data_IF_812950601340
#
_entry.id   IF_812950601340
#
_cell.length_a   1.000
_cell.length_b   1.000
_cell.length_c   1.000
_cell.angle_alpha   90.00
_cell.angle_beta   90.00
_cell.angle_gamma   90.00
#
_symmetry.space_group_name_H-M   'P 1'
#
loop_
_entity.id
_entity.type
_entity.pdbx_description
1 polymer ?
#
# COMPACT_ATOMS: atom_id res chain seq x y z
N UNK A 1 -10.86 -9.75 -1.18
CA UNK A 1 -9.44 -9.94 -0.99
C UNK A 1 -9.08 -11.12 -2.84
N UNK A 2 -8.71 -10.43 -3.53
CA UNK A 2 -8.65 -11.07 -4.81
C UNK A 2 -7.15 -11.12 -4.60
N UNK A 3 -7.15 -12.76 -4.00
CA UNK A 3 -5.87 -13.58 -3.34
C UNK A 3 -5.32 -14.18 -4.35
N UNK A 4 -5.40 -14.08 -5.73
CA UNK A 4 -4.63 -14.38 -6.96
C UNK A 4 -3.63 -13.16 -7.18
N UNK A 5 -4.24 -12.26 -6.99
CA UNK A 5 -3.81 -10.62 -7.07
C UNK A 5 -2.28 -10.68 -6.69
N UNK A 6 -2.73 -11.17 -5.09
CA UNK A 6 -1.76 -10.65 -3.81
C UNK A 6 -0.97 -11.75 -4.09
N UNK A 7 -1.03 -13.12 -4.17
CA UNK A 7 0.52 -14.04 -4.75
C UNK A 7 0.90 -13.62 -5.54
N UNK A 8 0.19 -13.05 -7.03
CA UNK A 8 0.85 -12.14 -8.22
C UNK A 8 1.72 -11.55 -7.75
N UNK A 9 1.35 -10.18 -7.16
CA UNK A 9 2.42 -9.26 -6.61
C UNK A 9 3.27 -9.92 -5.75
N UNK A 10 2.99 -10.90 -5.06
CA UNK A 10 4.50 -10.83 -3.65
C UNK A 10 5.31 -11.77 -4.66
N UNK A 11 4.78 -12.76 -5.59
CA UNK A 11 5.72 -13.55 -6.28
C UNK A 11 7.00 -12.47 -7.13
N UNK A 12 5.89 -11.37 -8.00
CA UNK A 12 6.86 -10.52 -8.47
C UNK A 12 8.08 -9.48 -7.42
N UNK A 13 7.60 -9.21 -6.42
CA UNK A 13 8.08 -8.62 -5.16
C UNK A 13 9.59 -9.79 -4.96
N UNK A 14 9.04 -10.51 -4.47
CA UNK A 14 9.84 -12.07 -4.38
C UNK A 14 11.24 -12.21 -5.39
N UNK A 15 10.69 -11.85 -6.98
CA UNK A 15 11.91 -12.13 -7.88
C UNK A 15 12.64 -11.08 -8.05
N UNK A 16 12.03 -9.59 -7.66
CA UNK A 16 12.50 -8.55 -7.67
C UNK A 16 13.76 -8.37 -6.58
N UNK A 17 13.48 -8.49 -5.15
CA UNK A 17 14.78 -8.88 -3.99
C UNK A 17 15.17 -9.60 -4.45
N UNK A 18 15.34 -10.71 -5.16
CA UNK A 18 15.94 -12.24 -5.53
C UNK A 18 17.03 -11.36 -6.29
N UNK A 19 16.70 -10.97 -7.81
CA UNK A 19 17.18 -10.27 -8.73
C UNK A 19 18.25 -9.05 -8.54
N UNK A 20 17.83 -8.32 -7.53
CA UNK A 20 18.51 -7.19 -7.05
C UNK A 20 19.26 -6.92 -5.81
N UNK A 21 18.94 -8.09 -4.71
CA UNK A 21 19.65 -8.55 -3.61
C UNK A 21 21.19 -8.43 -4.00
N UNK A 22 21.99 -9.13 -4.92
CA UNK A 22 22.98 -9.79 -5.73
C UNK A 22 23.69 -8.31 -6.02
N UNK A 23 23.28 -7.13 -6.60
CA UNK A 23 23.58 -6.27 -6.90
C UNK A 23 23.41 -5.20 -6.00
N UNK A 24 22.60 -5.16 -5.05
CA UNK A 24 22.82 -3.85 -4.08
C UNK A 24 23.91 -4.78 -3.02
N UNK A 25 24.35 -5.40 -3.17
CA UNK A 25 25.46 -6.27 -1.97
C UNK A 25 26.73 -4.95 -2.01
N UNK A 26 26.90 -4.03 -3.69
CA UNK A 26 27.95 -3.40 -3.68
C UNK A 26 27.51 -2.07 -2.63
N UNK A 27 26.07 -1.86 -2.71
CA UNK A 27 25.48 -0.27 -2.13
C UNK A 27 25.57 -0.12 -1.09
N UNK A 28 25.73 1.05 -0.48
CA UNK A 28 25.84 1.54 1.24
C UNK A 28 24.46 1.59 1.66
N UNK A 29 24.35 0.58 3.02
CA UNK A 29 23.30 0.37 3.88
C UNK A 29 22.03 0.89 3.97
N UNK A 30 22.25 2.03 3.48
CA UNK A 30 20.82 3.31 3.10
C UNK A 30 20.31 3.22 1.88
N UNK A 31 20.63 2.76 0.98
CA UNK A 31 19.93 2.45 -0.43
C UNK A 31 19.40 1.23 -0.36
N UNK A 32 20.10 0.15 0.80
CA UNK A 32 19.37 -1.06 0.86
C UNK A 32 17.79 -1.14 1.70
N UNK A 33 17.96 -0.26 2.56
CA UNK A 33 16.86 0.40 3.58
C UNK A 33 15.82 0.78 2.69
N UNK A 34 15.95 1.72 1.79
CA UNK A 34 14.90 2.57 1.09
C UNK A 34 14.27 1.44 -0.18
N UNK A 35 15.27 0.90 -0.78
CA UNK A 35 14.66 -0.31 -1.61
C UNK A 35 13.71 -1.04 -0.57
N UNK A 36 13.52 -1.82 0.48
CA UNK A 36 13.12 -2.55 1.08
C UNK A 36 12.03 -2.04 1.65
N UNK A 37 11.79 -0.60 1.63
CA UNK A 37 10.78 0.29 2.48
C UNK A 37 9.87 0.61 1.51
N UNK A 38 10.47 0.75 0.44
CA UNK A 38 9.49 0.93 -0.90
C UNK A 38 8.33 0.05 -1.53
N UNK A 39 9.56 -0.73 -1.36
CA UNK A 39 8.66 -2.76 -1.67
C UNK A 39 7.47 -3.10 -0.95
N UNK A 40 7.74 -2.79 0.44
CA UNK A 40 6.83 -3.07 1.58
C UNK A 40 5.96 -2.34 1.23
N UNK A 41 6.33 -0.88 1.56
CA UNK A 41 5.11 -0.22 1.01
C UNK A 41 4.24 0.11 0.17
N UNK A 42 4.73 -0.76 -1.11
CA UNK A 42 3.70 -1.31 -2.63
C UNK A 42 3.35 -2.44 -1.84
N UNK A 43 3.70 -3.49 -1.35
CA UNK A 43 3.17 -4.59 -1.23
C UNK A 43 1.59 -4.24 -0.30
N UNK A 44 2.49 -3.83 1.03
CA UNK A 44 1.46 -2.91 1.13
C UNK A 44 -0.46 -2.51 0.46
N UNK A 45 0.34 -1.40 0.09
CA UNK A 45 -0.58 -0.56 -1.14
C UNK A 45 -1.44 -2.00 -1.62
N UNK A 46 -0.64 -2.64 -2.49
CA UNK A 46 -0.96 -4.37 -3.47
C UNK A 46 -2.61 -4.60 -2.49
N UNK A 47 -2.42 -4.32 -1.04
CA UNK A 47 -3.52 -5.45 -0.34
C UNK A 47 -4.78 -4.14 -0.36
N UNK A 48 -4.44 -3.00 -0.41
CA UNK A 48 -5.73 -2.05 -0.77
C UNK A 48 -6.53 -2.13 -1.74
N UNK A 49 -7.79 -2.00 -1.93
CA UNK A 49 -8.28 -1.79 -2.95
C UNK A 49 -8.23 -0.59 -3.20
N UNK A 50 -7.53 0.29 -3.77
CA UNK A 50 -7.36 1.67 -4.21
C UNK A 50 -9.03 2.29 -5.12
N UNK A 51 -9.15 1.14 -5.89
CA UNK A 51 -10.05 1.93 -6.57
C UNK A 51 -11.93 1.89 -6.25
N UNK A 52 -11.70 0.85 -5.19
CA UNK A 52 -12.94 0.61 -4.26
C UNK A 52 -12.76 1.40 -3.21
N UNK A 53 -11.38 2.02 -2.87
CA UNK A 53 -11.45 3.33 -1.46
C UNK A 53 -12.45 4.25 -1.62
N UNK A 54 -13.01 4.27 -0.78
CA UNK A 54 -14.22 5.49 -0.62
C UNK A 54 -13.23 6.90 -0.75
N UNK A 55 -14.00 7.52 -2.00
CA UNK A 55 -13.16 8.62 -2.11
C UNK A 55 -13.21 9.71 -1.16
N UNK A 56 -12.27 10.82 -1.03
CA UNK A 56 -12.02 11.90 -0.31
C UNK A 56 -13.42 12.24 1.01
N UNK A 57 -14.37 12.47 -0.30
CA UNK A 57 -15.84 13.16 -0.02
C UNK A 57 -16.83 12.73 0.59
N UNK A 58 -16.36 10.98 0.49
CA UNK A 58 -17.03 10.02 1.49
C UNK A 58 -16.78 10.24 3.07
N UNK A 59 -15.45 10.51 2.84
CA UNK A 59 -14.76 10.24 4.35
C UNK A 59 -15.37 11.71 5.16
N UNK A 60 -15.18 12.80 4.48
CA UNK A 60 -15.49 14.18 4.78
C UNK A 60 -17.28 13.62 5.17
N UNK A 61 -18.00 13.28 4.28
CA UNK A 61 -19.56 12.91 4.73
C UNK A 61 -19.51 12.25 5.42
N UNK A 62 -19.04 10.83 5.98
CA UNK A 62 -18.60 9.78 6.97
C UNK A 62 -18.76 11.05 8.81
N UNK A 63 -17.90 11.40 8.46
CA UNK A 63 -17.27 12.62 9.73
C UNK A 63 -18.65 13.41 10.00
N UNK A 64 -18.87 14.26 9.18
CA UNK A 64 -19.71 15.26 9.54
C UNK A 64 -21.21 15.25 9.25
N UNK A 65 -21.74 13.79 8.94
CA UNK A 65 -23.06 13.43 9.26
C UNK A 65 -23.60 13.08 10.33
N UNK A 66 -22.77 12.47 11.20
CA UNK A 66 -23.29 12.34 12.99
C UNK A 66 -23.63 13.95 13.13
N UNK A 67 -22.75 15.26 13.16
CA UNK A 67 -22.39 16.56 13.56
C UNK A 67 -24.05 16.80 12.91
N UNK A 68 -24.15 16.56 11.08
CA UNK A 68 -25.91 17.06 10.66
C UNK A 68 -26.80 16.40 11.33
N UNK A 69 -26.68 15.09 12.28
CA UNK A 69 -28.40 14.68 12.56
C UNK A 69 -28.21 15.21 13.87
N UNK A 70 -26.90 15.82 14.62
CA UNK A 70 -26.74 16.66 16.06
C UNK A 70 -27.47 17.88 15.92
N UNK A 71 -27.69 18.83 14.64
CA UNK A 71 -28.36 19.97 14.67
C UNK A 71 -29.20 20.28 13.58
N UNK A 72 -29.72 18.93 13.23
CA UNK A 72 -31.43 19.13 12.70
C UNK A 72 -32.09 18.24 13.79
N UNK A 73 -31.57 18.56 15.74
CA UNK A 73 -32.93 18.40 16.52
C UNK A 73 -32.71 19.20 17.19
#
# INVERSE_FOLDING_TARGET
>A
MRWGAFLCTTLIVALIILFEWPKMKQNPKKDKMAFLTLLLTGLVLSMFNLPQMSGPTQWIEAFFRPFGEFMEK
#
